data_IF_325110578375
#
_entry.id   IF_325110578375
#
_cell.length_a   1.000
_cell.length_b   1.000
_cell.length_c   1.000
_cell.angle_alpha   90.00
_cell.angle_beta   90.00
_cell.angle_gamma   90.00
#
_symmetry.space_group_name_H-M   'P 1'
#
loop_
_entity.id
_entity.type
_entity.pdbx_description
1 polymer ?
#
# COMPACT_ATOMS: atom_id res chain seq x y z
N UNK A 1 56.95 43.74 4.06
CA UNK A 1 56.02 44.58 2.62
C UNK A 1 54.64 43.23 2.83
N UNK A 2 53.60 43.08 3.66
CA UNK A 2 52.54 42.17 3.55
C UNK A 2 51.69 41.98 2.44
N UNK A 3 51.28 40.88 1.55
CA UNK A 3 50.16 40.59 0.79
C UNK A 3 48.99 40.45 1.36
N UNK A 4 48.01 41.40 1.32
CA UNK A 4 46.38 41.08 1.43
C UNK A 4 46.06 40.18 0.87
N UNK A 5 45.84 39.46 2.17
CA UNK A 5 44.89 38.20 1.75
C UNK A 5 43.17 38.53 1.41
N UNK A 6 42.85 38.75 0.16
CA UNK A 6 41.52 38.60 -0.24
C UNK A 6 41.33 37.21 -0.48
N UNK A 7 40.05 36.87 0.66
CA UNK A 7 39.78 35.43 0.95
C UNK A 7 38.23 35.51 1.85
N UNK A 8 37.80 36.18 1.61
CA UNK A 8 36.42 36.02 2.76
C UNK A 8 35.20 36.43 1.08
N UNK A 9 35.01 35.08 0.51
CA UNK A 9 33.41 35.47 -0.56
C UNK A 9 33.26 33.72 -0.86
N UNK A 10 34.18 32.49 -0.85
CA UNK A 10 33.77 31.66 -0.89
C UNK A 10 32.54 30.36 -0.08
N UNK A 11 32.65 30.63 0.71
CA UNK A 11 32.40 29.44 1.84
C UNK A 11 30.82 29.40 2.03
N UNK A 12 30.23 30.81 2.32
CA UNK A 12 28.87 30.94 2.56
C UNK A 12 28.21 30.19 1.36
N UNK A 13 28.13 30.60 0.51
CA UNK A 13 27.42 29.92 -1.26
C UNK A 13 27.92 28.53 -0.91
N UNK A 14 28.87 27.63 -0.79
CA UNK A 14 28.71 26.34 -0.96
C UNK A 14 28.19 25.33 0.31
N UNK A 15 27.94 26.20 1.77
CA UNK A 15 27.05 25.35 2.10
C UNK A 15 25.92 25.74 2.33
N UNK A 16 24.97 27.05 1.79
CA UNK A 16 23.50 26.94 1.37
C UNK A 16 23.21 26.30 0.39
N UNK A 17 24.22 25.82 -0.55
CA UNK A 17 23.76 25.14 -1.65
C UNK A 17 23.74 23.91 -0.89
N UNK A 18 24.90 23.27 -0.06
CA UNK A 18 24.31 21.43 0.16
C UNK A 18 23.16 21.91 1.22
N UNK A 19 22.88 22.14 2.20
CA UNK A 19 21.50 22.56 2.95
C UNK A 19 20.49 22.37 2.12
N UNK A 20 20.54 23.34 1.19
CA UNK A 20 19.31 23.81 0.30
C UNK A 20 19.02 22.15 -0.67
N UNK A 21 20.13 21.77 -1.26
CA UNK A 21 20.07 20.43 -1.73
C UNK A 21 19.49 19.07 -0.99
N UNK A 22 19.79 19.53 0.56
CA UNK A 22 19.47 18.30 1.53
C UNK A 22 17.83 18.82 2.13
N UNK A 23 18.03 19.85 2.28
CA UNK A 23 16.68 20.14 1.86
C UNK A 23 15.44 19.95 1.09
N UNK A 24 15.65 20.11 -0.10
CA UNK A 24 15.16 19.31 -1.93
C UNK A 24 14.90 18.16 -1.39
N UNK A 25 16.01 17.23 -1.27
CA UNK A 25 16.00 16.06 -1.31
C UNK A 25 15.25 15.43 0.04
N UNK A 26 14.99 15.89 1.21
CA UNK A 26 14.08 16.04 2.03
C UNK A 26 12.50 15.10 1.81
N UNK A 27 11.88 16.03 0.47
CA UNK A 27 10.65 15.76 0.58
C UNK A 27 10.60 14.20 -0.04
N UNK A 28 10.98 13.27 -0.62
CA UNK A 28 11.83 12.04 -1.27
C UNK A 28 11.41 11.38 0.19
N UNK A 29 11.57 11.74 1.15
CA UNK A 29 11.59 10.61 2.39
C UNK A 29 10.10 10.71 3.21
N UNK A 30 9.74 11.70 2.46
CA UNK A 30 8.26 12.37 3.16
C UNK A 30 7.44 11.96 1.70
N UNK A 31 7.62 11.00 1.13
CA UNK A 31 6.63 10.39 -0.33
C UNK A 31 5.62 9.73 0.33
N UNK A 32 4.69 10.50 0.72
CA UNK A 32 3.29 10.00 0.90
C UNK A 32 3.14 8.81 1.62
N UNK A 33 3.11 8.84 2.51
CA UNK A 33 3.06 7.56 3.94
C UNK A 33 1.77 7.31 4.00
N UNK A 34 1.63 6.03 3.40
CA UNK A 34 0.65 5.55 3.37
C UNK A 34 0.09 5.31 5.00
N UNK A 35 -0.84 5.79 5.06
CA UNK A 35 -1.58 5.63 6.68
C UNK A 35 -2.10 4.39 6.73
N UNK A 36 -2.37 3.99 8.35
CA UNK A 36 -3.05 2.44 8.07
C UNK A 36 -4.15 2.49 7.94
N UNK A 37 -4.93 3.54 8.13
CA UNK A 37 -6.50 3.60 7.38
C UNK A 37 -6.92 3.84 6.07
N UNK A 38 -6.11 4.43 5.46
CA UNK A 38 -5.62 4.46 3.98
C UNK A 38 -5.66 2.79 3.45
N UNK A 39 -4.48 2.12 4.02
CA UNK A 39 -4.23 0.77 3.98
C UNK A 39 -5.49 -0.26 4.00
N UNK A 40 -5.97 0.18 5.66
CA UNK A 40 -7.65 -0.36 5.50
C UNK A 40 -8.49 -0.46 4.50
N UNK A 41 -8.56 0.57 4.32
CA UNK A 41 -9.89 0.70 2.99
C UNK A 41 -8.89 0.15 1.79
N UNK A 42 -7.55 0.25 1.22
CA UNK A 42 -7.60 -0.09 0.22
C UNK A 42 -7.28 -1.93 0.38
N UNK A 43 -7.11 -2.68 1.35
CA UNK A 43 -7.23 -4.00 1.68
C UNK A 43 -8.84 -3.95 1.54
N UNK A 44 -9.59 -3.68 1.78
CA UNK A 44 -10.92 -3.86 2.13
C UNK A 44 -11.99 -3.50 0.98
N UNK A 45 -11.62 -2.82 0.03
CA UNK A 45 -11.82 -2.17 -1.20
C UNK A 45 -11.19 -3.54 -2.25
N UNK A 46 -10.11 -4.17 -2.37
CA UNK A 46 -9.42 -5.34 -3.08
C UNK A 46 -10.41 -6.53 -2.45
N UNK A 47 -10.59 -6.64 -1.08
CA UNK A 47 -11.42 -7.71 -0.62
C UNK A 47 -12.29 -8.25 -1.62
N UNK A 48 -13.09 -6.41 -1.62
CA UNK A 48 -14.72 -6.75 -2.40
C UNK A 48 -14.49 -7.13 -3.79
N UNK A 49 -13.20 -6.22 -4.13
CA UNK A 49 -13.11 -6.70 -5.66
C UNK A 49 -12.67 -8.03 -6.12
N UNK A 50 -11.86 -8.82 -5.29
CA UNK A 50 -11.30 -10.18 -4.94
C UNK A 50 -13.12 -10.96 -5.33
N UNK A 51 -13.98 -10.42 -4.53
CA UNK A 51 -14.78 -11.75 -4.37
C UNK A 51 -16.03 -11.06 -5.29
N UNK A 52 -16.14 -9.90 -5.57
CA UNK A 52 -16.78 -9.70 -7.23
C UNK A 52 -16.22 -10.67 -8.16
N UNK A 53 -14.83 -10.79 -8.29
CA UNK A 53 -14.09 -11.43 -9.81
C UNK A 53 -14.72 -12.84 -9.69
N UNK A 54 -14.54 -13.28 -8.31
CA UNK A 54 -14.71 -15.03 -7.83
C UNK A 54 -16.45 -15.44 -8.19
N UNK A 55 -17.54 -14.04 -8.06
CA UNK A 55 -18.92 -13.84 -8.16
C UNK A 55 -18.95 -14.31 -9.53
N UNK A 56 -18.82 -13.70 -10.48
CA UNK A 56 -18.52 -13.30 -11.87
C UNK A 56 -17.95 -14.84 -11.94
N UNK A 57 -17.00 -15.25 -11.85
CA UNK A 57 -16.40 -16.53 -12.13
C UNK A 57 -17.38 -17.53 -11.97
N UNK A 58 -18.06 -17.85 -11.24
CA UNK A 58 -19.26 -18.40 -10.73
C UNK A 58 -20.33 -18.52 -11.85
N UNK A 59 -20.96 -17.32 -11.87
CA UNK A 59 -21.84 -17.27 -13.18
C UNK A 59 -21.53 -17.43 -14.11
N UNK A 60 -20.25 -17.51 -14.94
CA UNK A 60 -19.71 -17.94 -16.10
C UNK A 60 -19.71 -19.67 -16.02
N UNK A 61 -19.28 -20.28 -15.08
CA UNK A 61 -19.22 -21.28 -14.70
C UNK A 61 -20.73 -22.10 -14.91
N UNK A 62 -21.58 -21.20 -14.03
CA UNK A 62 -22.81 -21.85 -14.18
C UNK A 62 -24.09 -22.09 -15.44
N UNK A 63 -23.20 -21.07 -16.20
CA UNK A 63 -23.61 -20.76 -17.24
C UNK A 63 -24.69 -19.67 -17.75
N UNK A 64 -25.19 -18.99 -16.28
CA UNK A 64 -25.78 -17.90 -15.99
C UNK A 64 -25.30 -16.43 -16.57
N UNK A 65 -26.14 -15.56 -16.53
CA UNK A 65 -25.94 -13.79 -17.09
C UNK A 65 -26.16 -13.56 -15.65
N UNK A 66 -27.18 -13.88 -14.89
CA UNK A 66 -27.84 -12.96 -13.51
C UNK A 66 -27.74 -14.01 -12.68
N UNK A 67 -27.34 -14.08 -10.97
CA UNK A 67 -27.54 -14.40 -10.21
C UNK A 67 -29.51 -15.21 -9.85
N UNK A 68 -29.42 -16.19 -9.54
CA UNK A 68 -30.34 -16.73 -9.09
C UNK A 68 -30.76 -16.17 -7.68
N UNK A 69 -31.86 -16.07 -7.38
CA UNK A 69 -32.35 -15.62 -5.75
C UNK A 69 -31.30 -15.92 -4.91
N UNK A 70 -30.92 -17.40 -4.82
CA UNK A 70 -30.27 -18.03 -3.56
C UNK A 70 -28.75 -17.32 -4.05
N UNK A 71 -28.31 -17.73 -5.49
CA UNK A 71 -27.09 -17.14 -5.54
C UNK A 71 -26.69 -15.51 -4.90
N UNK A 72 -27.88 -14.48 -5.47
CA UNK A 72 -28.10 -13.31 -4.62
C UNK A 72 -28.05 -13.24 -3.22
N UNK A 73 -28.63 -14.09 -2.32
CA UNK A 73 -28.52 -13.93 -1.02
C UNK A 73 -27.62 -14.38 -0.43
N UNK A 74 -26.97 -15.16 -0.61
CA UNK A 74 -25.13 -15.60 -0.45
C UNK A 74 -24.67 -14.33 -0.32
N UNK A 75 -24.53 -13.92 -1.96
CA UNK A 75 -23.34 -12.82 -2.51
C UNK A 75 -23.55 -11.88 -1.39
N UNK A 76 -25.13 -11.58 -0.79
CA UNK A 76 -24.85 -10.50 -0.06
C UNK A 76 -24.47 -10.72 0.63
N UNK A 77 -24.87 -11.96 1.93
CA UNK A 77 -24.09 -12.10 2.83
C UNK A 77 -22.56 -12.49 2.82
N UNK A 78 -22.01 -12.65 1.60
CA UNK A 78 -20.29 -12.58 1.73
C UNK A 78 -19.64 -11.06 1.31
N UNK A 79 -20.33 -10.17 1.14
CA UNK A 79 -20.04 -8.79 1.30
C UNK A 79 -20.29 -8.12 2.10
N UNK A 80 -21.09 -8.15 2.57
CA UNK A 80 -21.27 -8.23 4.25
C UNK A 80 -20.56 -8.33 5.37
N UNK A 81 -19.96 -9.94 4.97
CA UNK A 81 -18.90 -10.53 5.56
C UNK A 81 -17.06 -9.29 5.51
N UNK A 82 -17.71 -9.43 4.39
CA UNK A 82 -15.82 -8.15 3.62
C UNK A 82 -15.97 -7.35 4.51
N UNK A 83 -17.51 -6.49 4.63
CA UNK A 83 -17.61 -5.05 5.50
C UNK A 83 -17.20 -4.84 6.67
N UNK A 84 -17.65 -6.33 7.21
CA UNK A 84 -17.81 -6.03 8.56
C UNK A 84 -16.49 -6.73 9.12
N UNK A 85 -15.80 -7.36 8.29
CA UNK A 85 -14.53 -7.60 8.19
C UNK A 85 -13.37 -6.48 9.68
N UNK A 86 -12.72 -7.11 10.68
CA UNK A 86 -12.51 -6.04 11.26
C UNK A 86 -10.85 -6.17 11.39
N UNK A 87 -10.10 -5.43 11.17
CA UNK A 87 -8.28 -5.35 11.37
C UNK A 87 -7.89 -5.05 12.63
N UNK A 88 -7.30 -5.80 13.32
CA UNK A 88 -6.88 -6.04 14.62
C UNK A 88 -6.09 -5.56 14.63
N UNK A 89 -4.52 -5.56 13.81
CA UNK A 89 -3.41 -5.03 13.79
C UNK A 89 -3.08 -4.61 12.35
N UNK A 90 -2.56 -3.33 11.81
CA UNK A 90 -1.96 -3.25 10.39
C UNK A 90 -0.55 -2.65 10.30
N UNK A 91 0.87 -3.09 9.73
CA UNK A 91 1.86 -3.05 10.16
C UNK A 91 2.02 -2.64 8.44
N UNK A 92 2.44 -1.24 8.39
CA UNK A 92 3.18 -0.72 7.08
C UNK A 92 4.48 -0.46 6.99
N UNK A 93 5.25 -1.38 6.22
CA UNK A 93 6.69 -1.17 5.90
C UNK A 93 7.34 -0.76 4.50
N UNK A 94 7.46 0.17 3.85
CA UNK A 94 7.87 0.62 2.66
C UNK A 94 9.37 -0.10 2.27
N UNK A 95 8.96 -0.81 1.10
CA UNK A 95 10.03 -1.37 0.15
C UNK A 95 11.30 -0.74 -0.61
N UNK A 96 11.95 -0.55 0.17
CA UNK A 96 13.50 -0.10 -1.29
C UNK A 96 14.04 -0.50 -2.09
N UNK A 97 13.84 -1.96 -2.66
CA UNK A 97 14.26 -2.31 -3.18
C UNK A 97 14.31 -2.68 -4.35
N UNK A 98 12.74 -2.40 -5.13
CA UNK A 98 12.20 -1.71 -6.42
C UNK A 98 12.74 -0.71 -6.70
N UNK A 99 13.67 -1.02 -7.89
CA UNK A 99 14.72 -0.01 -8.32
C UNK A 99 13.17 0.91 -8.89
N UNK A 100 13.79 2.40 -9.27
CA UNK A 100 12.68 3.60 -9.32
C UNK A 100 12.36 3.86 -10.70
N UNK A 101 12.35 2.31 -11.27
CA UNK A 101 12.01 2.23 -12.70
C UNK A 101 10.29 3.12 -13.21
N UNK A 102 9.96 3.19 -11.88
CA UNK A 102 8.76 3.92 -11.97
C UNK A 102 8.58 4.72 -10.56
N UNK A 103 8.39 6.13 -10.86
CA UNK A 103 8.14 7.19 -9.30
C UNK A 103 7.28 6.66 -8.15
N UNK A 104 6.95 5.21 -8.07
CA UNK A 104 5.79 4.89 -7.22
C UNK A 104 6.78 4.44 -6.03
N UNK A 105 6.12 4.69 -4.88
CA UNK A 105 6.72 4.53 -3.21
C UNK A 105 5.82 3.02 -3.34
N UNK A 106 6.70 1.34 -3.35
CA UNK A 106 5.75 0.39 -2.99
C UNK A 106 5.84 0.01 -1.19
N UNK A 107 4.84 -0.38 -0.84
CA UNK A 107 4.27 -0.35 0.58
C UNK A 107 4.12 -2.15 0.93
N UNK A 108 4.69 -2.65 1.96
CA UNK A 108 4.44 -3.84 1.77
C UNK A 108 3.39 -4.35 3.51
N UNK A 109 2.20 -4.37 3.48
CA UNK A 109 1.15 -4.03 4.53
C UNK A 109 1.11 -5.82 5.08
N UNK A 110 1.30 -5.73 6.71
CA UNK A 110 0.73 -6.70 7.10
C UNK A 110 -0.38 -6.33 7.89
N UNK A 111 -1.64 -7.33 7.54
CA UNK A 111 -3.07 -7.02 8.02
C UNK A 111 -3.21 -7.84 8.75
N UNK A 112 -3.57 -8.28 9.93
CA UNK A 112 -4.35 -9.04 11.22
C UNK A 112 -5.44 -9.03 11.12
N UNK A 113 -6.26 -9.99 11.11
CA UNK A 113 -8.07 -9.73 10.10
C UNK A 113 -8.71 -10.58 10.80
N UNK A 114 -9.65 -10.73 11.87
CA UNK A 114 -10.45 -11.47 11.97
C UNK A 114 -11.71 -11.84 11.43
N UNK A 115 -11.97 -12.82 10.86
CA UNK A 115 -13.34 -13.49 9.58
C UNK A 115 -14.33 -13.69 11.16
N UNK A 116 -15.40 -13.31 10.19
CA UNK A 116 -16.75 -13.59 10.83
C UNK A 116 -16.95 -14.88 11.79
N UNK A 117 -16.10 -15.97 11.26
CA UNK A 117 -15.92 -17.14 12.78
C UNK A 117 -14.79 -17.08 13.70
N UNK A 118 -14.85 -15.78 13.77
CA UNK A 118 -13.65 -15.03 15.37
C UNK A 118 -12.74 -16.15 14.58
N UNK A 119 -12.27 -16.58 14.05
CA UNK A 119 -10.71 -17.10 13.05
C UNK A 119 -9.82 -15.55 12.79
N UNK A 120 -9.00 -15.49 13.87
CA UNK A 120 -7.54 -14.62 13.38
C UNK A 120 -6.90 -14.78 12.30
N UNK A 121 -6.60 -14.25 11.21
CA UNK A 121 -5.95 -14.54 9.99
C UNK A 121 -4.45 -13.34 9.62
N UNK A 122 -3.53 -14.05 9.44
CA UNK A 122 -2.68 -12.53 9.36
C UNK A 122 -2.50 -12.95 7.64
N UNK A 123 -2.44 -11.83 6.88
CA UNK A 123 -2.39 -11.39 5.46
C UNK A 123 -1.38 -10.49 5.22
N UNK A 124 -0.86 -10.87 3.92
CA UNK A 124 0.41 -9.87 3.68
C UNK A 124 -0.17 -8.99 2.49
N UNK A 125 -0.51 -7.84 1.65
CA UNK A 125 -0.64 -6.85 0.70
C UNK A 125 0.88 -5.97 0.28
N UNK A 126 0.96 -6.65 -1.19
CA UNK A 126 2.01 -5.35 -1.82
C UNK A 126 0.99 -4.01 -2.23
N UNK A 127 0.84 -2.55 -1.81
CA UNK A 127 0.50 -1.46 -2.22
C UNK A 127 1.47 -0.82 -2.54
N UNK A 128 0.83 -0.10 -3.98
CA UNK A 128 2.02 0.53 -4.72
C UNK A 128 0.40 2.17 -4.52
N UNK A 129 1.44 3.44 -4.39
CA UNK A 129 1.75 4.39 -3.81
C UNK A 129 0.80 5.38 -3.43
N UNK A 130 -0.46 4.86 -4.80
CA UNK A 130 -2.16 5.04 -4.99
C UNK A 130 -2.73 4.26 -4.50
N UNK A 131 -3.16 4.25 -3.84
CA UNK A 131 -3.95 3.90 -2.55
C UNK A 131 -5.92 3.68 -4.02
N UNK A 132 -5.61 2.43 -4.47
CA UNK A 132 -6.80 1.83 -5.07
C UNK A 132 -6.86 0.92 -5.46
N UNK A 133 -7.62 -0.36 -6.01
CA UNK A 133 -7.72 -1.86 -6.21
C UNK A 133 -6.78 -2.23 -6.99
N UNK A 134 -6.83 -1.75 -8.12
CA UNK A 134 -5.16 -2.03 -8.91
C UNK A 134 -4.35 -2.23 -8.42
N UNK A 135 -3.96 -1.13 -7.35
CA UNK A 135 -2.35 -1.17 -6.88
C UNK A 135 -2.13 -1.81 -5.33
N UNK A 136 -3.34 -2.36 -5.23
CA UNK A 136 -3.44 -3.68 -3.81
C UNK A 136 -3.48 -4.70 -4.41
N UNK A 137 -2.09 -5.77 -3.74
CA UNK A 137 -2.34 -7.33 -4.06
C UNK A 137 -2.24 -8.14 -3.04
N UNK A 138 -2.57 -9.13 -2.46
CA UNK A 138 -2.49 -9.98 -1.43
C UNK A 138 -0.57 -10.73 -2.19
N UNK A 139 -0.52 -10.90 -0.84
CA UNK A 139 0.76 -11.57 -1.36
C UNK A 139 1.26 -12.74 -0.60
N UNK A 140 2.21 -13.12 -0.46
CA UNK A 140 3.38 -14.28 0.25
C UNK A 140 3.79 -13.72 1.77
N UNK A 141 3.56 -14.63 2.58
CA UNK A 141 4.56 -13.70 4.03
C UNK A 141 6.14 -13.52 3.51
N UNK A 142 6.61 -14.47 2.61
CA UNK A 142 7.98 -13.82 2.24
C UNK A 142 7.96 -12.45 1.77
N UNK A 143 6.88 -11.57 0.76
CA UNK A 143 7.40 -10.23 1.08
C UNK A 143 7.86 -9.40 1.80
N UNK A 144 6.86 -9.86 3.43
CA UNK A 144 7.15 -8.88 4.29
C UNK A 144 8.75 -8.88 4.76
N UNK A 145 9.55 -9.98 4.64
CA UNK A 145 10.95 -10.14 4.85
C UNK A 145 11.74 -10.40 4.00
N UNK A 146 11.37 -9.70 2.75
CA UNK A 146 12.20 -8.95 1.73
C UNK A 146 13.04 -7.90 1.97
N UNK A 147 14.41 -7.63 2.30
CA UNK A 147 14.90 -6.41 2.28
C UNK A 147 14.05 -5.18 1.92
N UNK A 148 14.16 -4.35 3.25
CA UNK A 148 13.14 -3.36 3.18
C UNK A 148 14.41 -2.41 2.64
#
# INVERSE_FOLDING_TARGET
MSLRFHCWTTTARGIYGIIFLGVLSLPYLFSSSLTPEDAKRGIREYLLWKLSQQQLAELKSSGMRVPDTRMALRWKEQTEQVHDTEFLSLEVKRALLVPPLRKRTNFVVRAVIRDTKQQTQTRYFWVNGLISVLNVRESSKLAWHLPI
#
